data_IF_791528658040
#
_entry.id   IF_791528658040
#
_cell.length_a   1.000
_cell.length_b   1.000
_cell.length_c   1.000
_cell.angle_alpha   90.00
_cell.angle_beta   90.00
_cell.angle_gamma   90.00
#
_symmetry.space_group_name_H-M   'P 1'
#
loop_
_entity.id
_entity.type
_entity.pdbx_description
1 polymer ?
#
# COMPACT_ATOMS: atom_id res chain seq x y z
N UNK A 1 -30.81 2.37 -5.86
CA UNK A 1 -29.37 3.34 -5.70
C UNK A 1 -29.45 4.66 -7.43
N UNK A 2 -29.50 5.66 -7.28
CA UNK A 2 -28.68 6.04 -8.57
C UNK A 2 -27.65 6.04 -8.86
N UNK A 3 -26.99 5.60 -9.93
CA UNK A 3 -25.90 5.36 -10.45
C UNK A 3 -25.18 6.84 -10.77
N UNK A 4 -25.57 7.79 -11.16
CA UNK A 4 -25.07 9.21 -11.28
C UNK A 4 -24.74 9.71 -10.10
N UNK A 5 -25.64 9.94 -8.64
CA UNK A 5 -25.04 10.86 -7.94
C UNK A 5 -25.10 10.09 -6.43
N UNK A 6 -24.64 8.69 -6.73
CA UNK A 6 -24.34 7.86 -5.04
C UNK A 6 -24.84 8.11 -4.40
N UNK A 7 -26.36 7.81 -4.26
CA UNK A 7 -27.26 7.92 -3.18
C UNK A 7 -27.62 7.08 -2.35
N UNK A 8 -27.20 6.62 -1.25
CA UNK A 8 -28.02 5.65 -0.99
C UNK A 8 -29.74 5.85 -0.14
N UNK A 9 -30.63 4.79 -0.58
CA UNK A 9 -32.04 4.86 -0.13
C UNK A 9 -32.02 4.48 1.14
N UNK A 10 -32.36 4.97 1.73
CA UNK A 10 -33.27 5.20 3.50
C UNK A 10 -34.30 4.50 3.25
N UNK A 11 -34.86 3.45 3.65
CA UNK A 11 -36.42 3.03 3.13
C UNK A 11 -37.27 3.34 5.00
N UNK A 12 -36.75 3.79 6.27
CA UNK A 12 -37.29 4.00 6.96
C UNK A 12 -37.59 5.77 6.92
N UNK A 13 -36.40 6.30 6.59
CA UNK A 13 -37.04 7.77 6.62
C UNK A 13 -37.61 8.11 4.40
N UNK A 14 -37.34 7.26 4.43
CA UNK A 14 -37.77 7.45 2.74
C UNK A 14 -36.98 8.45 2.23
N UNK A 15 -35.89 8.88 2.29
CA UNK A 15 -34.66 9.43 1.49
C UNK A 15 -33.56 9.39 1.12
N UNK A 16 -33.20 9.56 0.05
CA UNK A 16 -31.75 9.51 -0.48
C UNK A 16 -30.92 10.29 0.20
N UNK A 17 -29.83 9.48 0.79
CA UNK A 17 -28.75 10.28 1.11
C UNK A 17 -27.27 10.47 0.14
N UNK A 18 -26.73 11.60 -0.04
CA UNK A 18 -25.47 11.87 -0.73
C UNK A 18 -24.79 10.79 -0.55
N UNK A 19 -23.95 9.90 -0.81
CA UNK A 19 -22.91 9.28 -0.51
C UNK A 19 -21.83 9.91 -0.68
N UNK A 20 -21.46 10.44 -1.28
CA UNK A 20 -20.37 11.77 -1.10
C UNK A 20 -20.28 12.50 0.01
N UNK A 21 -21.33 12.77 1.13
CA UNK A 21 -21.15 13.44 1.88
C UNK A 21 -21.29 12.84 3.05
N UNK A 22 -21.29 11.00 2.85
CA UNK A 22 -21.44 10.33 3.93
C UNK A 22 -20.11 9.39 4.24
N UNK A 23 -19.50 9.43 2.37
CA UNK A 23 -18.04 8.23 2.55
C UNK A 23 -17.90 8.96 1.71
N UNK A 24 -16.11 9.45 2.01
CA UNK A 24 -15.07 10.11 0.88
C UNK A 24 -14.63 8.92 0.00
N UNK A 25 -15.20 8.54 -0.78
CA UNK A 25 -14.68 7.52 -1.75
C UNK A 25 -14.25 8.61 -2.69
N UNK A 26 -13.24 7.78 -3.56
CA UNK A 26 -12.55 8.52 -4.59
C UNK A 26 -13.30 8.10 -5.76
N UNK A 27 -13.06 8.89 -6.98
CA UNK A 27 -13.82 8.98 -8.30
C UNK A 27 -14.89 9.66 -8.01
N UNK A 28 -15.29 10.41 -9.52
CA UNK A 28 -16.84 10.91 -9.61
C UNK A 28 -18.18 9.99 -10.03
N UNK A 29 -17.67 9.38 -10.39
CA UNK A 29 -18.84 8.67 -11.27
C UNK A 29 -18.97 7.08 -11.15
N UNK A 30 -19.77 6.52 -10.75
CA UNK A 30 -20.24 4.99 -10.88
C UNK A 30 -21.28 4.44 -12.07
N UNK A 31 -20.37 3.45 -12.30
CA UNK A 31 -20.95 2.89 -14.33
C UNK A 31 -21.56 1.81 -13.92
N UNK A 32 -21.17 0.95 -12.65
CA UNK A 32 -21.73 -0.48 -12.42
C UNK A 32 -21.01 -0.64 -10.91
N UNK A 33 -22.69 -1.24 -10.64
CA UNK A 33 -23.05 -1.94 -9.28
C UNK A 33 -23.33 -3.43 -8.93
N UNK A 34 -22.29 -4.18 -8.37
CA UNK A 34 -22.53 -5.48 -7.84
C UNK A 34 -22.43 -6.21 -6.58
N UNK A 35 -22.81 -6.79 -5.78
CA UNK A 35 -22.82 -7.07 -5.03
C UNK A 35 -22.31 -8.53 -5.08
N UNK A 36 -21.34 -9.30 -3.96
CA UNK A 36 -20.71 -10.71 -3.40
C UNK A 36 -21.40 -11.21 -2.85
N UNK A 37 -21.04 -12.33 -2.73
CA UNK A 37 -21.85 -13.21 -2.06
C UNK A 37 -21.60 -13.34 0.04
N UNK A 38 -20.58 -12.08 0.16
CA UNK A 38 -20.40 -11.63 1.63
C UNK A 38 -20.99 -9.84 2.03
N UNK A 39 -21.58 -9.87 0.84
CA UNK A 39 -22.68 -8.26 1.18
C UNK A 39 -21.55 -7.10 0.43
N UNK A 40 -20.17 -7.21 0.09
CA UNK A 40 -19.34 -6.11 -0.06
C UNK A 40 -20.62 -5.51 -1.34
N UNK A 41 -19.91 -4.43 -1.68
CA UNK A 41 -20.19 -3.38 -3.20
C UNK A 41 -18.85 -3.89 -4.37
N UNK A 42 -19.15 -3.82 -5.27
CA UNK A 42 -18.41 -3.81 -6.50
C UNK A 42 -18.45 -2.92 -7.45
N UNK A 43 -17.86 -1.62 -7.25
CA UNK A 43 -18.16 -0.15 -7.74
C UNK A 43 -17.24 0.18 -9.01
N UNK A 44 -17.92 -0.27 -10.54
CA UNK A 44 -16.74 -0.02 -11.24
C UNK A 44 -17.02 1.68 -11.44
N UNK A 45 -16.23 2.20 -11.47
CA UNK A 45 -15.66 3.59 -11.52
C UNK A 45 -15.15 4.49 -12.90
N UNK A 46 -14.90 5.44 -12.93
CA UNK A 46 -14.30 5.99 -13.90
C UNK A 46 -12.44 6.36 -13.35
N UNK A 47 -12.54 5.93 -12.28
CA UNK A 47 -10.42 5.89 -11.10
C UNK A 47 -10.51 4.42 -10.94
N UNK A 48 -11.41 3.35 -11.37
CA UNK A 48 -10.70 1.99 -11.06
C UNK A 48 -11.67 1.42 -10.88
N UNK A 49 -12.21 -0.06 -10.13
CA UNK A 49 -13.09 -0.68 -9.20
C UNK A 49 -13.00 -0.80 -8.13
N UNK A 50 -13.66 -0.25 -7.38
CA UNK A 50 -14.11 0.06 -5.60
C UNK A 50 -14.76 -1.10 -5.61
N UNK A 51 -13.91 -1.96 -3.80
CA UNK A 51 -14.98 -2.84 -3.73
C UNK A 51 -15.58 -1.75 -2.22
N UNK A 52 -16.31 -1.98 -1.66
CA UNK A 52 -16.81 -1.29 -0.34
C UNK A 52 -17.34 -2.37 0.48
N UNK A 53 -16.76 -2.33 2.21
CA UNK A 53 -16.75 -3.12 2.92
C UNK A 53 -18.31 -2.16 3.67
N UNK A 54 -19.62 -2.48 3.30
CA UNK A 54 -20.58 -1.45 4.15
C UNK A 54 -21.26 -2.38 5.77
N UNK A 55 -20.99 -1.71 6.61
CA UNK A 55 -21.49 -2.54 7.59
C UNK A 55 -22.64 -2.38 7.86
N UNK A 56 -23.58 -2.81 8.56
CA UNK A 56 -25.14 -2.64 9.07
C UNK A 56 -25.41 -1.29 9.49
N UNK A 57 -24.87 -0.84 10.46
CA UNK A 57 -24.77 0.28 10.93
C UNK A 57 -24.51 1.45 10.03
N UNK A 58 -23.65 1.16 8.99
CA UNK A 58 -23.97 2.53 7.65
C UNK A 58 -22.54 3.28 8.33
N UNK A 59 -22.05 3.05 9.56
CA UNK A 59 -20.70 3.84 9.41
C UNK A 59 -19.58 2.99 9.47
N UNK A 60 -18.31 3.19 9.54
CA UNK A 60 -16.70 2.88 9.40
C UNK A 60 -17.12 2.10 7.95
N UNK A 61 -17.27 2.65 6.76
CA UNK A 61 -17.20 1.59 5.88
C UNK A 61 -15.85 1.66 5.16
N UNK A 62 -15.72 0.77 5.02
CA UNK A 62 -14.07 0.55 4.45
C UNK A 62 -14.17 0.65 2.98
N UNK A 63 -12.85 1.22 1.92
CA UNK A 63 -13.16 0.57 1.03
C UNK A 63 -11.77 0.13 0.30
N UNK A 64 -11.46 -0.68 -0.72
CA UNK A 64 -10.13 -0.93 -1.08
C UNK A 64 -10.55 -0.74 -2.84
N UNK A 65 -9.76 0.20 -3.93
CA UNK A 65 -9.29 0.69 -4.63
C UNK A 65 -8.49 -0.18 -5.83
N UNK A 66 -8.84 -0.84 -6.56
CA UNK A 66 -8.31 -1.52 -7.60
C UNK A 66 -8.35 -0.63 -9.09
N UNK A 67 -6.79 -0.79 -9.57
CA UNK A 67 -6.71 -0.03 -10.44
C UNK A 67 -5.51 -0.93 -11.51
N UNK A 68 -5.36 -0.21 -12.73
CA UNK A 68 -4.06 -0.82 -13.50
C UNK A 68 -3.05 -1.16 -13.10
N UNK A 69 -2.55 -0.73 -12.05
CA UNK A 69 -1.51 -1.60 -11.19
C UNK A 69 -1.86 -2.86 -10.76
N UNK A 70 -3.31 -2.82 -10.44
CA UNK A 70 -3.72 -4.22 -9.59
C UNK A 70 -4.08 -5.62 -10.91
N UNK A 71 -3.55 -4.98 -11.89
CA UNK A 71 -3.74 -5.71 -13.12
C UNK A 71 -5.43 -5.48 -13.80
N UNK A 72 -6.01 -4.79 -13.80
CA UNK A 72 -7.18 -4.02 -14.46
C UNK A 72 -6.73 -3.99 -15.78
N UNK A 73 -8.04 -3.91 -16.71
CA UNK A 73 -7.70 -3.57 -18.30
C UNK A 73 -7.67 -2.06 -18.28
N UNK A 74 -7.81 -1.27 -17.35
CA UNK A 74 -8.48 -0.12 -17.62
C UNK A 74 -8.77 0.45 -16.19
N UNK A 75 -8.83 1.79 -15.83
CA UNK A 75 -9.53 2.24 -14.82
C UNK A 75 -10.40 2.65 -15.02
N UNK A 76 -11.19 3.06 -16.27
CA UNK A 76 -12.11 3.35 -16.60
C UNK A 76 -13.54 2.02 -17.13
N UNK A 77 -14.74 1.96 -16.28
CA UNK A 77 -15.50 0.98 -16.91
C UNK A 77 -16.66 1.66 -17.46
N UNK A 78 -17.16 0.49 -18.62
CA UNK A 78 -18.34 1.11 -19.37
C UNK A 78 -19.82 0.75 -18.48
N UNK A 79 -20.48 1.61 -18.89
CA UNK A 79 -21.78 1.73 -18.61
C UNK A 79 -22.69 0.38 -18.50
N UNK A 80 -23.01 -0.23 -17.10
CA UNK A 80 -23.74 -1.22 -17.35
C UNK A 80 -23.49 -2.65 -17.94
N UNK A 81 -22.02 -2.25 -17.78
CA UNK A 81 -21.19 -3.61 -18.40
C UNK A 81 -20.61 -4.25 -17.35
N UNK A 82 -21.43 -4.82 -16.29
CA UNK A 82 -21.17 -6.07 -15.25
C UNK A 82 -22.11 -7.19 -15.44
N UNK A 83 -21.38 -7.97 -14.98
CA UNK A 83 -22.18 -9.50 -14.81
C UNK A 83 -21.54 -10.08 -13.57
N UNK A 84 -22.39 -10.77 -12.96
CA UNK A 84 -22.15 -12.19 -11.82
C UNK A 84 -22.51 -13.21 -12.30
N UNK A 85 -21.78 -14.34 -12.38
CA UNK A 85 -22.17 -15.66 -12.96
C UNK A 85 -22.44 -16.56 -11.53
N UNK A 86 -23.17 -17.56 -11.66
CA UNK A 86 -24.24 -18.38 -10.95
C UNK A 86 -23.11 -18.84 -10.15
N UNK A 87 -21.68 -18.94 -10.06
CA UNK A 87 -20.85 -19.67 -9.51
C UNK A 87 -20.32 -18.51 -8.58
N UNK A 88 -20.35 -17.10 -8.82
CA UNK A 88 -19.83 -16.07 -7.91
C UNK A 88 -18.82 -15.30 -8.74
N UNK A 89 -18.41 -15.82 -10.05
CA UNK A 89 -17.41 -14.82 -10.86
C UNK A 89 -17.76 -13.70 -10.87
N UNK A 90 -17.23 -12.14 -11.09
CA UNK A 90 -17.41 -11.24 -11.78
C UNK A 90 -16.81 -10.87 -12.39
N UNK A 91 -17.68 -9.75 -13.60
CA UNK A 91 -17.19 -9.44 -14.81
C UNK A 91 -17.85 -7.73 -14.66
N UNK A 92 -16.29 -7.43 -15.34
CA UNK A 92 -16.49 -5.70 -15.11
C UNK A 92 -15.96 -5.37 -16.48
N UNK A 93 -16.61 -4.69 -17.88
CA UNK A 93 -16.36 -4.14 -19.00
C UNK A 93 -15.72 -3.25 -19.31
N UNK A 94 -15.02 -2.31 -19.11
CA UNK A 94 -14.34 -1.66 -19.33
C UNK A 94 -13.80 -1.32 -21.49
N UNK A 95 -13.17 -0.03 -21.73
CA UNK A 95 -12.37 0.23 -22.90
C UNK A 95 -11.56 -0.83 -23.69
N UNK A 96 -10.48 -1.32 -22.53
CA UNK A 96 -9.61 -2.53 -23.09
C UNK A 96 -9.96 -3.63 -23.02
N UNK A 97 -11.48 -3.95 -22.82
CA UNK A 97 -11.76 -5.27 -22.75
C UNK A 97 -12.39 -5.38 -21.76
N UNK A 98 -12.21 -6.47 -20.80
CA UNK A 98 -12.82 -6.98 -19.51
C UNK A 98 -11.87 -7.30 -18.24
N UNK A 99 -12.25 -7.62 -17.19
CA UNK A 99 -11.79 -8.43 -16.05
C UNK A 99 -12.74 -9.33 -15.26
N UNK A 100 -12.18 -10.37 -15.11
CA UNK A 100 -13.57 -11.24 -14.77
C UNK A 100 -12.42 -11.81 -13.29
N UNK A 101 -12.51 -11.98 -11.93
CA UNK A 101 -12.48 -12.57 -10.74
C UNK A 101 -13.39 -13.07 -10.03
N UNK A 102 -12.88 -13.72 -9.19
CA UNK A 102 -13.80 -14.21 -8.08
C UNK A 102 -13.21 -13.07 -6.52
N UNK A 103 -14.19 -12.78 -6.22
CA UNK A 103 -14.16 -12.11 -5.03
C UNK A 103 -13.41 -12.58 -3.42
N UNK A 104 -13.77 -13.39 -3.45
CA UNK A 104 -13.52 -14.52 -2.22
C UNK A 104 -11.79 -14.92 -2.20
N UNK A 105 -11.24 -14.75 -3.53
CA UNK A 105 -9.89 -15.18 -3.80
C UNK A 105 -9.15 -14.01 -3.75
N UNK A 106 -9.63 -12.57 -3.79
CA UNK A 106 -8.81 -11.56 -3.65
C UNK A 106 -8.87 -11.03 -2.01
N UNK A 107 -9.29 -11.66 -1.31
CA UNK A 107 -8.85 -12.06 0.42
C UNK A 107 -7.64 -12.47 0.81
N UNK A 108 -7.01 -13.46 0.09
CA UNK A 108 -6.58 -14.05 0.16
C UNK A 108 -4.65 -13.97 0.41
N UNK A 109 -4.25 -12.52 -0.12
CA UNK A 109 -3.10 -12.48 -0.27
C UNK A 109 -3.12 -11.22 0.13
N UNK A 110 -2.84 -11.55 1.37
CA UNK A 110 -1.59 -10.37 2.31
C UNK A 110 -0.18 -11.29 2.13
N UNK A 111 0.22 -11.23 1.37
CA UNK A 111 1.94 -10.90 1.40
C UNK A 111 2.38 -10.30 1.86
N UNK A 112 2.41 -10.42 3.66
CA UNK A 112 3.60 -10.03 4.37
C UNK A 112 5.03 -10.42 3.58
N UNK A 113 5.41 -9.11 2.66
CA UNK A 113 6.91 -9.36 1.80
C UNK A 113 7.84 -8.83 2.92
N UNK A 114 8.79 -9.55 3.38
CA UNK A 114 9.64 -9.24 3.61
C UNK A 114 10.44 -7.97 3.51
N UNK A 115 10.88 -7.08 4.61
CA UNK A 115 11.87 -5.93 4.14
C UNK A 115 13.47 -6.26 4.22
N UNK A 116 13.63 -6.03 3.44
CA UNK A 116 15.63 -6.21 3.67
C UNK A 116 16.31 -4.48 3.45
N UNK A 117 17.20 -4.52 4.25
CA UNK A 117 18.25 -3.64 4.25
C UNK A 117 18.98 -4.21 3.14
N UNK A 118 18.91 -3.03 1.76
CA UNK A 118 19.53 -2.92 0.68
C UNK A 118 21.15 -2.38 0.28
N UNK A 119 21.26 -1.35 0.91
CA UNK A 119 22.34 -0.59 0.90
C UNK A 119 22.52 0.19 2.55
N UNK A 120 24.25 0.38 3.13
CA UNK A 120 24.25 1.98 3.72
C UNK A 120 25.29 2.81 3.32
N UNK A 121 24.76 3.80 3.34
CA UNK A 121 25.57 5.02 2.89
C UNK A 121 26.20 5.22 4.10
N UNK A 122 27.42 6.01 3.94
CA UNK A 122 28.43 6.56 5.42
C UNK A 122 28.63 8.16 4.53
N UNK A 123 28.58 8.88 5.09
CA UNK A 123 28.91 10.29 3.92
C UNK A 123 28.29 10.18 2.51
N UNK A 124 26.81 9.63 2.30
CA UNK A 124 26.07 9.20 1.15
C UNK A 124 27.55 8.61 0.36
N UNK A 125 28.57 7.80 0.68
CA UNK A 125 29.34 6.99 -0.51
C UNK A 125 28.20 5.82 0.18
N UNK A 126 28.10 4.75 -1.01
CA UNK A 126 27.62 3.54 -0.54
C UNK A 126 28.68 2.54 -0.16
N UNK A 127 27.84 1.47 0.30
CA UNK A 127 29.01 0.51 1.08
C UNK A 127 29.74 -0.70 -0.19
N UNK A 128 29.04 -0.61 -1.40
CA UNK A 128 29.74 -1.05 -2.33
C UNK A 128 31.33 -0.12 -2.81
N UNK A 129 30.49 1.36 -2.51
CA UNK A 129 31.82 2.17 -3.07
C UNK A 129 32.90 2.90 -1.57
N UNK A 130 32.89 2.15 -0.91
CA UNK A 130 34.08 2.18 0.47
C UNK A 130 34.79 1.06 -0.04
N UNK A 131 35.66 1.48 0.26
CA UNK A 131 37.24 0.49 0.13
C UNK A 131 37.07 -0.79 1.12
N UNK A 132 37.73 -1.60 0.86
CA UNK A 132 37.39 -2.93 1.45
C UNK A 132 37.95 -2.49 3.52
N UNK A 133 39.20 -1.32 3.48
CA UNK A 133 39.45 -1.23 4.94
C UNK A 133 38.54 -0.57 5.72
N UNK A 134 37.83 0.89 4.77
CA UNK A 134 36.40 0.84 5.31
C UNK A 134 35.00 0.51 5.62
N UNK A 135 35.18 -0.81 4.93
CA UNK A 135 33.85 -1.44 5.01
C UNK A 135 34.34 -2.71 6.04
N UNK A 136 35.76 -3.13 6.51
CA UNK A 136 35.86 -3.83 7.72
C UNK A 136 35.61 -3.59 9.00
N UNK A 137 36.09 -1.60 9.02
CA UNK A 137 36.30 -0.75 10.20
C UNK A 137 34.81 -0.87 10.15
N UNK A 138 33.68 -1.36 9.67
CA UNK A 138 32.38 -0.87 9.85
C UNK A 138 31.38 -2.44 9.71
N UNK A 139 31.73 -3.24 9.47
CA UNK A 139 30.99 -4.61 9.30
C UNK A 139 31.69 -5.32 8.68
N UNK A 140 32.06 -6.91 8.68
CA UNK A 140 32.88 -8.20 7.76
C UNK A 140 32.14 -8.36 6.82
N UNK A 141 30.39 -8.12 7.33
CA UNK A 141 29.81 -8.50 6.08
C UNK A 141 28.48 -7.18 5.21
N UNK A 142 28.06 -7.91 4.23
CA UNK A 142 27.81 -6.80 3.39
C UNK A 142 26.35 -6.73 3.96
N UNK A 143 25.51 -5.48 3.90
CA UNK A 143 24.26 -4.57 4.32
C UNK A 143 23.21 -6.07 4.91
N UNK A 144 23.36 -6.29 3.87
CA UNK A 144 22.21 -7.38 3.88
C UNK A 144 22.26 -8.64 4.87
N UNK A 145 23.47 -8.55 5.20
CA UNK A 145 23.24 -10.40 5.86
C UNK A 145 24.44 -9.38 7.13
N UNK A 146 24.55 -8.52 7.86
CA UNK A 146 24.95 -7.81 8.79
C UNK A 146 23.65 -7.71 10.24
N UNK A 147 23.74 -7.92 11.62
CA UNK A 147 22.96 -7.41 12.12
C UNK A 147 23.86 -6.36 12.87
N UNK A 148 24.85 -5.79 12.73
CA UNK A 148 25.58 -5.26 13.45
C UNK A 148 25.96 -3.99 12.11
N UNK A 149 26.59 -3.20 13.09
CA UNK A 149 27.07 -1.66 12.11
C UNK A 149 27.88 -1.41 12.97
N UNK A 150 29.32 -1.02 13.22
CA UNK A 150 30.22 0.09 13.88
C UNK A 150 30.48 1.45 13.46
N UNK A 151 29.92 2.49 13.53
CA UNK A 151 30.56 3.57 13.35
C UNK A 151 31.15 4.20 14.02
N UNK A 152 32.47 4.95 13.71
CA UNK A 152 33.23 5.59 14.96
C UNK A 152 32.63 7.29 14.69
N UNK A 153 33.21 7.98 15.92
CA UNK A 153 32.63 9.29 15.75
C UNK A 153 32.63 10.30 14.50
N UNK A 154 33.51 10.12 13.89
CA UNK A 154 34.00 10.71 12.68
C UNK A 154 32.70 10.03 11.41
N UNK A 155 32.16 9.05 11.59
CA UNK A 155 31.50 8.68 10.35
C UNK A 155 29.98 8.49 11.04
N UNK A 156 29.57 9.49 11.46
CA UNK A 156 28.14 10.24 12.46
C UNK A 156 27.16 10.62 11.30
N UNK A 157 27.48 10.33 10.00
CA UNK A 157 26.70 10.97 9.07
C UNK A 157 26.57 9.48 8.26
N UNK A 158 25.22 8.64 8.11
CA UNK A 158 25.32 7.49 7.52
C UNK A 158 23.37 7.62 7.21
N UNK A 159 22.87 6.96 6.10
CA UNK A 159 21.45 6.35 5.56
C UNK A 159 21.66 4.84 5.16
N UNK A 160 20.24 4.44 6.27
CA UNK A 160 19.75 2.89 5.91
C UNK A 160 19.16 3.06 4.71
N UNK A 161 19.16 2.33 3.53
CA UNK A 161 18.60 2.13 2.95
C UNK A 161 17.47 0.73 2.60
N UNK A 162 16.60 0.59 2.65
CA UNK A 162 15.64 -0.74 2.62
C UNK A 162 14.46 -0.94 1.36
N UNK A 163 13.76 -1.85 1.21
CA UNK A 163 12.39 -2.36 0.97
C UNK A 163 12.37 -3.28 1.19
N UNK A 164 10.96 -3.12 0.69
CA UNK A 164 10.21 -4.79 0.50
C UNK A 164 10.50 -5.02 -0.17
N UNK A 165 10.57 -6.69 -0.74
CA UNK A 165 10.37 -7.47 -1.59
C UNK A 165 8.90 -7.78 -2.41
N UNK A 166 8.92 -6.75 -2.36
CA UNK A 166 7.08 -6.59 -3.08
C UNK A 166 7.18 -6.33 -4.43
N UNK A 167 7.02 -7.40 -5.54
CA UNK A 167 7.48 -7.10 -6.72
C UNK A 167 6.03 -6.83 -7.33
N UNK A 168 4.56 -6.94 -6.98
CA UNK A 168 3.28 -6.99 -7.66
C UNK A 168 2.40 -5.08 -7.97
N UNK A 169 3.09 -5.16 -6.62
CA UNK A 169 2.71 -3.03 -6.61
C UNK A 169 3.47 -2.13 -5.75
N UNK A 170 4.85 -2.10 -6.32
CA UNK A 170 6.05 -2.05 -5.33
C UNK A 170 5.73 -0.02 -5.30
N UNK A 171 5.07 0.86 -6.03
CA UNK A 171 4.59 1.95 -5.90
C UNK A 171 3.41 1.89 -4.57
N UNK A 172 3.20 0.99 -4.21
CA UNK A 172 1.96 1.28 -3.29
C UNK A 172 3.06 1.01 -1.54
N UNK A 173 3.75 0.72 -1.65
CA UNK A 173 4.41 0.22 -0.14
C UNK A 173 4.84 1.39 1.01
N UNK A 174 3.99 1.42 1.50
CA UNK A 174 4.11 1.79 2.79
C UNK A 174 5.54 1.17 3.65
N UNK A 175 5.66 2.25 4.19
CA UNK A 175 7.15 1.95 5.28
C UNK A 175 7.15 2.78 6.42
N UNK A 176 7.26 1.95 7.84
CA UNK A 176 7.49 2.71 8.77
C UNK A 176 8.96 2.40 9.63
N UNK A 177 9.65 3.14 9.99
CA UNK A 177 11.03 2.69 10.41
C UNK A 177 10.91 3.72 11.66
N UNK A 178 12.30 2.78 12.67
CA UNK A 178 12.70 3.67 13.67
C UNK A 178 14.23 3.19 14.40
N UNK A 179 14.62 4.73 14.96
CA UNK A 179 15.78 3.93 15.48
C UNK A 179 15.38 4.67 16.63
N UNK A 180 15.42 2.97 17.61
CA UNK A 180 15.28 2.56 19.16
C UNK A 180 16.71 3.42 19.83
N UNK A 181 16.13 4.35 20.67
CA UNK A 181 17.37 5.07 21.31
C UNK A 181 17.51 6.66 20.92
N UNK A 182 17.15 6.86 19.62
CA UNK A 182 17.51 8.18 18.56
C UNK A 182 15.75 8.60 18.73
N UNK A 183 14.83 8.08 17.60
CA UNK A 183 13.96 8.53 17.29
C UNK A 183 12.50 8.60 18.49
N UNK A 184 11.50 9.63 19.04
CA UNK A 184 10.68 9.34 19.73
C UNK A 184 9.72 8.42 19.21
N UNK A 185 9.08 8.25 17.99
CA UNK A 185 8.44 6.94 17.49
C UNK A 185 8.47 6.51 16.27
N UNK A 186 7.62 6.26 15.48
CA UNK A 186 7.82 5.52 13.98
C UNK A 186 7.35 6.70 13.11
N UNK A 187 8.77 6.80 12.35
CA UNK A 187 8.72 7.96 11.08
C UNK A 187 8.12 6.67 9.87
N UNK A 188 7.18 7.42 8.79
CA UNK A 188 5.92 6.60 8.12
C UNK A 188 7.06 7.26 6.93
N UNK A 189 7.14 6.67 5.43
CA UNK A 189 7.74 7.19 4.62
C UNK A 189 7.22 5.80 3.54
N UNK A 190 6.96 6.22 2.24
CA UNK A 190 6.28 5.50 0.89
C UNK A 190 7.45 4.71 0.05
N UNK A 191 6.81 4.42 -0.88
CA UNK A 191 8.06 3.59 -2.09
C UNK A 191 8.59 4.77 -2.45
N UNK A 192 8.76 6.20 -3.22
CA UNK A 192 9.52 7.19 -3.30
C UNK A 192 11.11 7.58 -2.60
N UNK A 193 10.81 7.20 -1.17
CA UNK A 193 12.03 7.42 0.02
C UNK A 193 11.99 6.43 0.82
N UNK A 194 12.51 5.37 0.21
CA UNK A 194 13.15 3.86 1.20
C UNK A 194 14.48 4.42 1.59
N UNK A 195 14.63 5.15 2.31
CA UNK A 195 15.38 5.69 3.40
C UNK A 195 15.62 6.25 4.72
N UNK A 196 16.28 5.89 5.50
CA UNK A 196 16.20 6.50 6.94
C UNK A 196 17.54 6.97 6.76
N UNK A 197 17.69 8.87 7.30
CA UNK A 197 19.06 9.44 7.30
C UNK A 197 19.22 9.49 8.97
N UNK A 198 20.29 9.43 9.25
CA UNK A 198 20.76 9.84 10.55
C UNK A 198 21.89 10.69 10.30
N UNK A 199 22.22 11.64 11.65
CA UNK A 199 23.52 12.39 11.80
C UNK A 199 23.15 12.89 13.51
N UNK A 200 24.90 13.11 13.74
CA UNK A 200 25.13 13.11 15.26
C UNK A 200 24.30 12.23 16.34
N UNK A 201 24.23 11.76 16.06
CA UNK A 201 24.27 10.59 17.27
C UNK A 201 24.94 10.60 18.26
N UNK A 202 24.59 10.39 19.36
CA UNK A 202 25.50 10.25 20.63
C UNK A 202 26.26 8.97 20.84
N UNK A 203 27.12 8.75 21.55
CA UNK A 203 27.79 7.20 21.84
C UNK A 203 26.95 6.74 22.24
N UNK A 204 26.68 5.19 21.90
CA UNK A 204 25.37 4.41 22.28
C UNK A 204 25.28 3.15 21.18
N UNK A 205 24.29 2.52 21.58
CA UNK A 205 23.93 1.69 20.95
C UNK A 205 23.20 1.66 20.63
N UNK A 206 22.11 1.64 19.18
CA UNK A 206 20.70 1.64 19.02
C UNK A 206 20.65 0.90 18.14
N UNK A 207 19.28 0.52 17.61
CA UNK A 207 18.50 -0.76 17.04
C UNK A 207 17.37 -0.13 16.21
N UNK A 208 18.03 -0.35 14.81
CA UNK A 208 17.32 -0.07 13.55
C UNK A 208 16.05 -1.45 13.32
N UNK A 209 14.33 -0.65 13.19
CA UNK A 209 13.38 -1.20 13.05
C UNK A 209 12.85 -0.63 11.54
N UNK A 210 12.56 -1.45 10.91
CA UNK A 210 11.68 -1.34 9.90
C UNK A 210 10.56 -2.21 9.64
N UNK A 211 9.40 -1.63 8.88
CA UNK A 211 8.06 -2.52 8.69
C UNK A 211 7.68 -2.37 7.18
N UNK A 212 6.82 -2.60 6.80
CA UNK A 212 6.05 -2.29 5.06
C UNK A 212 4.76 -3.11 5.13
N UNK A 213 4.03 -1.95 4.54
CA UNK A 213 2.49 -2.58 4.38
C UNK A 213 2.46 -2.15 2.79
N UNK A 214 1.40 -2.77 2.35
CA UNK A 214 0.76 -2.67 0.85
C UNK A 214 -0.90 -2.47 1.14
#
# INVERSE_FOLDING_TARGET
>A
MCIRDRSLYDAVEDVFLPVHKLWNLPGDAVTNIQSDKKGNLWLGTNVGLLRLTVPRDLQNVTYRLYTTSDGLQDNIFNRGASFVASDGEMFFGGHRGYNSFYPNKQDEQVFSSPVVITDIKVFNQSWTALSGEERSEISNLSPRFTDKIVLNYKRNNFSIEFSALEYANPERNQYAYRLDGFDAGWQHTDASKRFAYYNNLKSGTYTFYVKSSN
#
